data_IF_492207616007
#
_entry.id   IF_492207616007
#
_cell.length_a   1.000
_cell.length_b   1.000
_cell.length_c   1.000
_cell.angle_alpha   90.00
_cell.angle_beta   90.00
_cell.angle_gamma   90.00
#
_symmetry.space_group_name_H-M   'P 1'
#
loop_
_entity.id
_entity.type
_entity.pdbx_description
1 polymer ?
#
# COMPACT_ATOMS: atom_id res chain seq x y z
N UNK A 1 -5.12 26.94 2.29
CA UNK A 1 -4.32 27.54 2.23
C UNK A 1 -3.85 26.05 2.10
N UNK A 2 -2.59 25.71 1.05
CA UNK A 2 -2.41 24.04 1.56
C UNK A 2 -1.77 23.57 3.08
N UNK A 3 -1.67 22.63 3.28
CA UNK A 3 -0.72 22.24 5.03
C UNK A 3 0.43 21.98 4.11
N UNK A 4 1.15 22.26 5.82
CA UNK A 4 2.80 22.82 5.51
C UNK A 4 3.26 21.51 5.69
N UNK A 5 4.85 21.31 4.80
CA UNK A 5 5.74 19.76 5.30
C UNK A 5 7.09 20.84 6.15
N UNK A 6 6.77 22.16 6.25
CA UNK A 6 7.81 22.77 7.17
C UNK A 6 8.79 22.23 8.50
N UNK A 7 7.29 22.05 9.45
CA UNK A 7 7.58 20.94 10.78
C UNK A 7 8.71 19.85 10.19
N UNK A 8 7.83 19.11 9.36
CA UNK A 8 8.42 17.62 8.57
C UNK A 8 9.65 17.63 8.22
N UNK A 9 10.02 18.73 7.18
CA UNK A 9 11.56 19.17 6.69
C UNK A 9 12.27 19.28 7.87
N UNK A 10 11.86 19.64 8.71
CA UNK A 10 13.11 20.79 9.55
C UNK A 10 13.61 19.80 10.68
N UNK A 11 12.93 18.42 11.24
CA UNK A 11 13.08 17.53 12.09
C UNK A 11 13.91 16.33 11.71
N UNK A 12 13.98 16.20 10.21
CA UNK A 12 14.32 15.17 9.59
C UNK A 12 15.99 15.45 8.63
N UNK A 13 16.85 14.83 9.21
CA UNK A 13 18.35 15.04 7.94
C UNK A 13 18.59 13.87 7.03
N UNK A 14 17.81 14.26 6.06
CA UNK A 14 17.59 13.61 4.78
C UNK A 14 19.18 13.52 3.62
N UNK A 15 19.64 13.29 4.43
CA UNK A 15 21.12 12.67 4.50
C UNK A 15 21.72 11.31 5.19
N UNK A 16 20.81 11.70 6.29
CA UNK A 16 20.60 9.97 6.91
C UNK A 16 19.73 9.00 6.96
N UNK A 17 18.52 9.87 6.30
CA UNK A 17 16.85 8.71 6.71
C UNK A 17 16.68 8.72 5.01
N UNK A 18 16.32 7.60 4.74
CA UNK A 18 15.88 7.04 3.55
C UNK A 18 14.22 7.47 3.42
N UNK A 19 13.84 8.48 4.26
CA UNK A 19 12.42 9.04 4.27
C UNK A 19 12.49 10.08 2.95
N UNK A 20 11.02 9.77 2.75
CA UNK A 20 10.98 11.13 1.34
C UNK A 20 11.00 12.25 1.83
N UNK A 21 11.59 13.28 1.37
CA UNK A 21 11.37 14.67 1.39
C UNK A 21 10.10 15.32 1.34
N UNK A 22 10.22 14.77 0.07
CA UNK A 22 8.63 15.27 -0.22
C UNK A 22 7.88 17.05 -0.66
N UNK A 23 7.22 16.86 -1.56
CA UNK A 23 6.41 18.53 -1.11
C UNK A 23 4.97 17.86 -1.66
N UNK A 24 4.03 18.69 -0.93
CA UNK A 24 2.76 18.83 -0.94
C UNK A 24 2.36 18.15 -2.28
N UNK A 25 1.62 17.96 -2.66
CA UNK A 25 0.61 16.36 -3.88
C UNK A 25 -0.73 16.95 -4.32
N UNK A 26 -0.84 18.07 -4.77
CA UNK A 26 -2.85 17.88 -5.45
C UNK A 26 -3.36 17.05 -5.88
N UNK A 27 -2.19 16.29 -6.59
CA UNK A 27 -2.70 15.55 -7.55
C UNK A 27 -4.16 13.78 -7.29
N UNK A 28 -3.59 13.97 -5.79
CA UNK A 28 -3.70 12.65 -5.23
C UNK A 28 -5.14 13.37 -3.88
N UNK A 29 -6.06 12.24 -3.09
CA UNK A 29 -6.85 12.44 -2.29
C UNK A 29 -7.54 11.07 -1.89
N UNK A 30 -7.66 10.65 -0.67
CA UNK A 30 -8.15 9.79 -0.15
C UNK A 30 -7.76 8.74 0.15
N UNK A 31 -6.29 8.15 0.44
CA UNK A 31 -5.55 7.46 0.66
C UNK A 31 -5.45 7.51 1.89
N UNK A 32 -5.65 6.35 2.63
CA UNK A 32 -5.02 5.91 3.84
C UNK A 32 -3.70 5.21 4.61
N UNK A 33 -2.92 5.32 5.62
CA UNK A 33 -2.28 4.41 5.97
C UNK A 33 -1.70 4.28 7.41
N UNK A 34 -2.06 3.12 7.77
CA UNK A 34 -1.01 2.51 9.20
C UNK A 34 -0.22 2.04 9.20
N UNK A 35 0.76 2.49 9.64
CA UNK A 35 2.33 1.87 10.00
C UNK A 35 2.45 1.58 11.35
N UNK A 36 2.64 0.71 11.75
CA UNK A 36 3.09 -0.32 12.94
C UNK A 36 5.08 0.47 12.76
N UNK A 37 5.05 1.07 14.17
CA UNK A 37 6.32 2.00 14.36
C UNK A 37 7.16 1.13 15.85
N UNK A 38 7.95 0.38 15.22
CA UNK A 38 9.04 0.48 16.65
C UNK A 38 10.22 1.17 17.09
N UNK A 39 9.53 2.38 17.55
CA UNK A 39 10.95 3.42 17.95
C UNK A 39 11.19 2.80 19.26
N UNK A 40 11.41 4.43 20.31
CA UNK A 40 11.64 3.77 21.44
C UNK A 40 10.12 3.17 22.15
N UNK A 41 9.13 2.99 21.92
CA UNK A 41 8.06 2.77 22.14
C UNK A 41 6.73 2.56 21.07
N UNK A 42 6.66 1.01 20.99
CA UNK A 42 5.54 0.70 19.87
C UNK A 42 4.82 1.74 19.78
N UNK A 43 4.40 2.00 18.88
CA UNK A 43 3.05 2.77 18.46
C UNK A 43 2.72 2.32 17.39
N UNK A 44 1.49 3.17 16.57
CA UNK A 44 0.83 2.83 15.29
C UNK A 44 0.36 4.35 14.67
N UNK A 45 1.37 4.56 13.63
CA UNK A 45 1.01 5.91 12.68
C UNK A 45 0.02 5.88 11.88
N UNK A 46 -0.94 6.66 12.50
CA UNK A 46 -2.26 6.25 11.36
C UNK A 46 -2.38 7.77 10.56
N UNK A 47 -2.31 7.88 9.15
CA UNK A 47 -2.58 8.52 8.27
C UNK A 47 -3.44 8.72 7.06
N UNK A 48 -4.13 10.37 7.26
CA UNK A 48 -5.38 10.45 6.14
C UNK A 48 -4.48 10.99 5.27
N UNK A 49 -4.64 10.81 3.49
CA UNK A 49 -4.08 12.38 2.50
C UNK A 49 -5.33 13.46 3.05
N UNK A 50 -4.81 14.45 2.64
CA UNK A 50 -5.85 15.39 2.83
C UNK A 50 -4.79 16.89 2.08
N UNK A 51 -5.61 17.68 1.60
CA UNK A 51 -5.02 18.62 1.24
C UNK A 51 -3.53 18.86 0.62
N UNK A 52 -3.34 17.35 -0.02
CA UNK A 52 -2.04 17.17 -0.58
C UNK A 52 -0.63 16.60 0.63
N UNK A 53 -1.24 16.11 1.38
CA UNK A 53 -0.08 16.19 2.50
C UNK A 53 -0.89 14.65 3.33
N UNK A 54 -0.03 13.84 4.02
CA UNK A 54 -0.46 12.87 5.10
C UNK A 54 -0.94 13.15 6.40
N UNK A 55 -1.85 13.93 6.88
CA UNK A 55 -2.71 14.14 8.14
C UNK A 55 -2.07 13.40 8.86
N UNK A 56 -1.53 12.80 10.49
CA UNK A 56 -0.83 12.07 10.68
C UNK A 56 -0.94 12.30 12.44
N UNK A 57 -1.53 10.87 13.21
CA UNK A 57 -1.48 10.54 14.66
C UNK A 57 -0.44 9.76 14.95
N UNK A 58 -0.11 9.39 16.39
CA UNK A 58 0.37 8.72 16.65
C UNK A 58 -0.55 7.78 17.33
N UNK A 59 -0.87 6.75 17.20
CA UNK A 59 -1.77 5.38 18.67
C UNK A 59 -0.78 4.49 18.56
N UNK A 60 -0.76 4.93 20.33
CA UNK A 60 0.25 4.12 21.21
C UNK A 60 -0.19 2.65 21.61
N UNK A 61 -1.16 2.57 21.34
CA UNK A 61 -2.30 0.98 21.40
C UNK A 61 -2.61 0.49 20.19
N UNK A 62 -2.61 1.39 19.55
CA UNK A 62 -2.93 1.03 17.69
C UNK A 62 -4.48 1.46 17.00
N UNK A 63 -4.80 0.93 16.62
CA UNK A 63 -6.41 1.22 16.09
C UNK A 63 -6.93 -0.15 16.48
N UNK A 64 -8.48 0.06 16.40
CA UNK A 64 -9.25 -1.02 16.72
C UNK A 64 -10.81 -1.28 15.91
N UNK A 65 -11.17 -2.63 15.62
CA UNK A 65 -12.38 -2.60 15.33
C UNK A 65 -13.45 -2.47 16.41
N UNK A 66 -13.13 -2.80 17.47
CA UNK A 66 -14.00 -3.03 18.86
C UNK A 66 -14.35 -1.29 19.25
N UNK A 67 -15.85 -1.39 18.63
CA UNK A 67 -16.99 0.45 18.84
C UNK A 67 -16.61 0.24 20.78
N UNK A 68 -16.33 -0.12 21.55
CA UNK A 68 -16.50 -0.09 22.80
C UNK A 68 -14.94 0.48 23.27
N UNK A 69 -13.77 0.59 22.69
CA UNK A 69 -13.02 1.25 22.85
C UNK A 69 -12.39 2.23 22.43
N UNK A 70 -12.04 3.08 23.00
CA UNK A 70 -11.32 4.44 22.79
C UNK A 70 -9.96 4.71 22.60
N UNK A 71 -9.18 4.72 21.44
CA UNK A 71 -8.00 4.89 21.38
C UNK A 71 -7.43 6.17 21.21
N UNK A 72 -6.52 6.90 22.21
CA UNK A 72 -5.60 7.75 21.96
C UNK A 72 -4.90 8.12 20.81
N UNK A 73 -4.79 8.98 19.62
CA UNK A 73 -4.25 9.34 18.96
C UNK A 73 -3.81 10.56 18.89
N UNK A 74 -2.73 11.27 19.07
CA UNK A 74 -1.43 12.06 19.26
C UNK A 74 -1.76 12.87 17.78
N UNK A 75 -2.04 13.93 17.41
CA UNK A 75 -1.69 14.46 16.34
C UNK A 75 -0.15 15.24 16.22
N UNK A 76 0.44 14.37 15.47
CA UNK A 76 1.61 14.90 14.49
C UNK A 76 1.87 15.37 13.05
N UNK A 77 2.93 15.85 13.25
CA UNK A 77 3.00 16.66 11.85
C UNK A 77 2.77 16.01 10.89
N UNK A 78 2.34 16.50 9.84
CA UNK A 78 1.84 16.37 8.46
C UNK A 78 3.26 15.70 7.52
N UNK A 79 3.16 14.25 6.94
CA UNK A 79 3.75 13.95 6.10
C UNK A 79 3.71 13.77 4.71
N UNK A 80 4.74 14.18 4.01
CA UNK A 80 5.00 13.83 2.72
C UNK A 80 3.59 12.74 2.29
N UNK A 81 3.12 13.09 0.83
CA UNK A 81 2.67 11.95 0.53
C UNK A 81 3.58 10.56 -0.33
N UNK A 82 4.54 10.52 -0.50
CA UNK A 82 5.48 9.62 -0.29
C UNK A 82 5.88 8.93 0.60
N UNK A 83 5.23 9.64 1.49
CA UNK A 83 5.86 8.43 2.93
C UNK A 83 4.69 7.57 2.88
N UNK A 84 3.28 7.84 1.99
CA UNK A 84 2.29 6.31 1.91
C UNK A 84 3.01 5.03 1.67
N UNK A 85 3.91 4.93 1.18
CA UNK A 85 4.55 3.66 0.61
C UNK A 85 5.52 3.36 1.58
N UNK A 86 6.05 3.93 2.74
CA UNK A 86 7.38 4.13 3.13
C UNK A 86 7.61 2.58 4.14
N UNK A 87 8.16 2.19 4.30
CA UNK A 87 8.53 0.63 4.80
C UNK A 87 10.28 0.61 5.28
N UNK A 88 10.78 0.17 6.59
CA UNK A 88 12.45 0.43 6.63
C UNK A 88 12.53 0.80 7.69
N UNK A 89 13.92 0.95 8.14
CA UNK A 89 14.72 1.40 9.11
C UNK A 89 15.08 2.92 9.26
N UNK A 90 14.41 3.65 10.30
CA UNK A 90 15.11 4.81 10.57
C UNK A 90 16.44 4.84 11.25
N UNK A 91 17.69 5.82 11.01
CA UNK A 91 18.68 5.32 12.17
C UNK A 91 18.36 5.55 13.31
N UNK A 92 18.71 4.70 14.36
CA UNK A 92 18.74 5.42 15.70
C UNK A 92 19.51 6.94 15.95
N UNK A 93 18.82 7.58 16.97
CA UNK A 93 19.10 8.74 17.46
C UNK A 93 18.70 9.85 16.35
N UNK A 94 18.04 9.39 15.56
CA UNK A 94 17.42 10.49 14.37
C UNK A 94 15.36 10.44 14.86
N UNK A 95 14.86 11.46 14.40
CA UNK A 95 13.62 11.62 14.94
C UNK A 95 12.98 10.49 14.27
N UNK A 96 11.96 9.81 15.08
CA UNK A 96 11.45 8.63 14.81
C UNK A 96 12.37 7.51 14.36
N UNK A 97 13.39 7.44 14.88
CA UNK A 97 14.17 6.63 14.56
C UNK A 97 13.44 4.87 15.33
N UNK A 98 13.67 4.24 14.71
CA UNK A 98 13.07 2.62 14.19
C UNK A 98 12.66 1.70 13.75
N UNK A 99 12.27 0.99 13.50
CA UNK A 99 11.62 -0.13 12.15
C UNK A 99 10.15 0.43 12.03
N UNK A 100 9.76 0.63 10.59
CA UNK A 100 8.50 1.25 10.26
C UNK A 100 7.82 0.23 9.20
N UNK A 101 6.71 -0.42 9.27
CA UNK A 101 5.94 -1.72 8.92
C UNK A 101 4.34 -0.98 8.32
N UNK A 102 4.11 -0.96 6.95
CA UNK A 102 3.12 -0.81 6.85
C UNK A 102 1.86 -1.62 6.92
N UNK A 103 1.32 -1.52 7.75
CA UNK A 103 0.59 -2.73 9.02
C UNK A 103 -0.82 -2.24 8.32
N UNK A 104 -1.30 -1.41 7.77
CA UNK A 104 -2.42 -1.58 6.91
C UNK A 104 -2.88 -0.64 5.88
N UNK A 105 -3.27 0.00 4.77
CA UNK A 105 -3.54 0.86 3.99
C UNK A 105 -4.58 0.52 3.06
N UNK A 106 -5.44 1.62 2.50
CA UNK A 106 -6.45 1.90 1.12
C UNK A 106 -6.97 3.05 1.14
N UNK A 107 -8.23 3.40 1.11
CA UNK A 107 -8.94 4.26 0.64
C UNK A 107 -10.08 5.01 1.75
N UNK A 108 -10.35 5.94 2.55
CA UNK A 108 -11.20 6.59 3.35
C UNK A 108 -11.71 7.29 2.44
N UNK A 109 -13.19 7.61 3.32
CA UNK A 109 -14.24 8.49 2.69
C UNK A 109 -14.42 9.77 3.71
N UNK A 110 -14.61 11.03 3.82
CA UNK A 110 -15.56 11.84 4.45
C UNK A 110 -16.77 11.50 4.25
N UNK A 111 -16.84 11.81 5.41
CA UNK A 111 -18.80 11.73 5.69
C UNK A 111 -19.77 12.89 5.65
N UNK A 112 -19.32 14.19 6.06
CA UNK A 112 -20.03 15.31 6.73
C UNK A 112 -19.46 16.68 6.48
N UNK A 113 -17.97 16.68 6.06
CA UNK A 113 -17.16 17.69 5.53
C UNK A 113 -16.26 17.91 5.03
N UNK A 114 -15.70 19.13 4.53
CA UNK A 114 -14.37 19.18 3.73
C UNK A 114 -13.31 18.89 5.15
N UNK A 115 -12.10 18.73 4.86
CA UNK A 115 -10.61 18.57 5.43
C UNK A 115 -10.08 19.30 5.93
N UNK A 116 -10.53 21.00 5.82
CA UNK A 116 -9.99 21.93 6.33
C UNK A 116 -11.62 22.28 7.62
N UNK A 117 -12.59 21.74 7.59
CA UNK A 117 -13.50 22.27 8.50
C UNK A 117 -13.54 21.08 9.37
N UNK A 118 -13.02 19.56 9.00
CA UNK A 118 -13.43 18.91 9.85
C UNK A 118 -12.00 18.93 10.98
N UNK A 119 -11.07 19.71 10.80
CA UNK A 119 -9.76 19.88 11.28
C UNK A 119 -9.93 20.62 12.00
N UNK A 120 -10.20 21.82 11.99
CA UNK A 120 -10.86 22.97 12.50
C UNK A 120 -11.57 22.55 13.45
N UNK A 121 -13.18 22.10 13.15
CA UNK A 121 -14.20 21.57 14.12
C UNK A 121 -13.38 21.03 15.58
N UNK A 122 -12.20 19.86 15.20
CA UNK A 122 -11.62 18.75 16.06
C UNK A 122 -12.67 17.56 15.75
N UNK A 123 -13.43 17.67 14.56
CA UNK A 123 -14.25 16.36 14.34
C UNK A 123 -13.90 16.05 13.01
N UNK A 124 -13.46 14.61 12.23
CA UNK A 124 -13.11 14.07 11.57
C UNK A 124 -14.11 12.59 11.63
N UNK A 125 -15.27 12.70 10.53
CA UNK A 125 -15.76 11.79 10.43
C UNK A 125 -15.67 10.91 9.30
N UNK A 126 -15.20 9.63 9.37
CA UNK A 126 -14.72 9.15 7.79
C UNK A 126 -15.09 7.25 7.87
N UNK A 127 -15.37 7.26 6.59
CA UNK A 127 -15.36 5.41 6.52
C UNK A 127 -13.75 5.29 6.01
N UNK A 128 -13.67 3.84 6.28
CA UNK A 128 -12.16 3.05 6.17
C UNK A 128 -12.66 1.72 4.98
N UNK A 129 -11.94 1.54 3.94
CA UNK A 129 -11.96 0.62 2.93
C UNK A 129 -10.04 0.30 3.25
N UNK A 130 -9.68 -0.73 3.94
CA UNK A 130 -8.71 -1.24 3.98
C UNK A 130 -8.61 -2.93 3.40
N UNK A 131 -7.62 -3.29 4.07
CA UNK A 131 -6.96 -4.17 4.30
C UNK A 131 -7.33 -5.09 5.63
N UNK A 132 -7.01 -4.46 6.89
CA UNK A 132 -7.65 -4.59 8.34
C UNK A 132 -8.74 -3.86 8.69
N UNK A 133 -8.58 -2.67 8.68
CA UNK A 133 -9.61 -1.40 9.11
C UNK A 133 -10.35 -1.32 7.76
N UNK A 134 -11.58 -1.62 8.55
CA UNK A 134 -12.86 -1.22 7.21
C UNK A 134 -13.77 -0.84 8.38
N UNK A 135 -14.98 0.22 7.48
CA UNK A 135 -16.04 1.07 7.78
C UNK A 135 -15.71 2.12 8.95
N UNK A 136 -16.92 2.73 9.86
CA UNK A 136 -16.60 4.47 10.08
C UNK A 136 -16.07 4.28 11.20
N UNK A 137 -15.78 5.58 11.35
CA UNK A 137 -14.62 6.01 12.24
C UNK A 137 -15.30 7.53 12.43
N UNK A 138 -14.49 8.19 13.98
CA UNK A 138 -14.14 9.12 14.09
C UNK A 138 -13.04 9.87 14.37
N UNK A 139 -12.29 10.53 14.42
CA UNK A 139 -11.49 11.28 15.27
C UNK A 139 -12.29 12.69 16.28
N UNK A 140 -11.90 12.57 17.06
CA UNK A 140 -12.41 13.44 17.86
C UNK A 140 -11.13 14.27 19.04
N UNK A 141 -10.96 15.95 18.72
CA UNK A 141 -9.94 16.63 19.31
C UNK A 141 -10.66 16.94 20.90
N UNK A 142 -9.83 16.57 21.75
CA UNK A 142 -10.16 17.23 23.11
C UNK A 142 -9.70 17.76 23.80
N UNK A 143 -8.26 18.15 25.04
CA UNK A 143 -7.86 18.68 25.70
C UNK A 143 -7.52 19.57 25.03
N UNK A 144 -6.13 19.62 23.96
CA UNK A 144 -5.50 20.23 23.59
C UNK A 144 -5.62 20.27 21.62
N UNK A 145 -5.02 20.90 21.07
CA UNK A 145 -4.81 20.71 19.66
C UNK A 145 -3.76 19.55 19.25
N UNK A 146 -2.98 18.80 20.36
CA UNK A 146 -2.94 17.22 19.80
C UNK A 146 -2.74 16.67 20.50
N UNK A 147 -4.22 16.16 21.50
CA UNK A 147 -4.83 14.86 22.08
C UNK A 147 -5.95 14.94 21.84
N UNK A 148 -5.92 13.54 20.59
CA UNK A 148 -7.41 12.91 20.15
C UNK A 148 -7.79 11.92 20.22
N UNK A 149 -9.03 11.35 19.82
CA UNK A 149 -9.37 10.11 20.38
C UNK A 149 -9.90 9.52 18.90
N UNK A 150 -9.45 8.46 18.60
CA UNK A 150 -9.64 7.58 17.72
C UNK A 150 -10.82 6.53 18.09
N UNK A 151 -12.41 6.65 17.11
CA UNK A 151 -13.28 5.93 17.84
C UNK A 151 -14.15 4.83 16.50
N UNK A 152 -13.77 4.22 16.34
CA UNK A 152 -14.85 3.22 15.75
C UNK A 152 -16.37 3.26 16.24
N UNK A 153 -17.07 3.81 15.04
CA UNK A 153 -18.32 3.17 15.06
C UNK A 153 -18.89 2.07 14.80
N UNK A 154 -20.04 2.06 15.36
CA UNK A 154 -21.29 0.69 15.34
C UNK A 154 -21.21 0.53 13.81
N UNK A 155 -21.15 -0.27 13.24
CA UNK A 155 -21.56 -0.42 11.55
C UNK A 155 -20.93 -2.22 11.37
N UNK A 156 -21.37 -2.76 10.32
CA UNK A 156 -20.82 -4.68 9.86
C UNK A 156 -20.19 -4.89 10.06
N UNK A 157 -18.70 -3.33 10.15
CA UNK A 157 -17.36 -4.07 10.25
C UNK A 157 -16.73 -4.08 11.78
N UNK A 158 -17.52 -3.69 12.63
CA UNK A 158 -17.57 -3.51 13.80
C UNK A 158 -16.88 -5.15 14.62
N UNK A 159 -15.94 -4.95 15.29
CA UNK A 159 -15.89 -6.65 15.68
C UNK A 159 -15.35 -6.19 17.28
N UNK A 160 -15.52 -6.73 18.14
CA UNK A 160 -15.68 -6.47 19.57
C UNK A 160 -13.95 -7.36 19.86
N UNK A 161 -13.69 -8.25 18.85
CA UNK A 161 -13.02 -9.59 19.53
C UNK A 161 -11.78 -9.41 18.77
N UNK A 162 -11.70 -8.31 18.23
CA UNK A 162 -10.48 -7.10 17.52
C UNK A 162 -9.35 -7.43 18.24
N UNK A 163 -8.19 -8.09 17.86
CA UNK A 163 -6.96 -8.44 18.33
C UNK A 163 -6.15 -7.60 17.22
N UNK A 164 -5.25 -6.52 18.04
CA UNK A 164 -4.63 -5.86 16.64
C UNK A 164 -2.87 -7.07 17.02
N UNK A 165 -2.89 -7.63 17.63
CA UNK A 165 -1.75 -8.14 18.00
C UNK A 165 -1.32 -9.12 17.26
N UNK A 166 -2.32 -9.90 16.54
CA UNK A 166 -2.77 -11.19 15.43
C UNK A 166 -2.09 -10.63 14.20
N UNK A 167 -1.68 -9.35 13.73
CA UNK A 167 -1.54 -8.81 13.10
C UNK A 167 0.18 -8.63 13.09
N UNK A 168 1.24 -8.90 12.34
CA UNK A 168 2.23 -9.33 12.41
C UNK A 168 3.41 -8.94 11.23
N UNK A 169 2.71 -8.88 10.45
CA UNK A 169 3.28 -8.49 8.76
C UNK A 169 2.86 -7.40 7.89
N UNK A 170 3.32 -7.34 6.97
CA UNK A 170 3.30 -5.90 6.27
C UNK A 170 2.28 -6.67 5.19
N UNK A 171 1.18 -5.31 5.02
CA UNK A 171 0.26 -5.64 4.14
C UNK A 171 0.77 -5.39 3.04
N UNK A 172 1.90 -4.35 2.67
CA UNK A 172 2.68 -4.41 1.66
C UNK A 172 3.33 -5.14 0.82
N UNK A 173 4.09 -6.13 1.82
CA UNK A 173 4.94 -6.93 1.55
C UNK A 173 5.06 -8.20 1.92
N UNK A 174 4.28 -8.19 2.74
CA UNK A 174 4.06 -9.76 3.82
C UNK A 174 5.55 -10.13 5.22
N UNK A 175 6.30 -8.84 4.86
CA UNK A 175 7.71 -8.86 5.67
C UNK A 175 7.55 -8.72 7.25
N UNK A 176 7.80 -9.61 8.01
CA UNK A 176 8.07 -9.09 9.59
C UNK A 176 9.15 -8.14 9.88
N UNK A 177 8.66 -7.49 11.09
CA UNK A 177 9.80 -6.54 11.47
C UNK A 177 11.29 -7.10 11.41
N UNK A 178 11.77 -8.08 11.78
CA UNK A 178 12.87 -8.43 11.76
C UNK A 178 13.00 -8.72 10.36
N UNK A 179 12.45 -9.41 8.73
CA UNK A 179 13.03 -8.64 8.02
C UNK A 179 13.39 -7.26 7.07
N UNK A 180 12.29 -6.56 7.83
CA UNK A 180 12.59 -5.57 7.48
C UNK A 180 13.84 -5.01 8.13
N UNK A 181 14.02 -4.96 9.11
CA UNK A 181 15.22 -4.48 10.12
C UNK A 181 16.72 -4.80 9.32
N UNK A 182 16.77 -6.43 8.60
CA UNK A 182 17.60 -7.13 7.50
C UNK A 182 18.05 -6.13 6.15
N UNK A 183 17.11 -5.27 6.16
CA UNK A 183 17.00 -5.10 4.58
C UNK A 183 16.58 -5.71 3.64
N UNK A 184 16.34 -6.94 4.38
CA UNK A 184 15.95 -7.86 3.12
C UNK A 184 14.80 -7.24 2.12
N UNK A 185 14.96 -6.80 1.23
CA UNK A 185 14.68 -5.35 0.39
C UNK A 185 13.11 -6.74 -0.35
N UNK A 186 12.84 -6.46 -0.68
CA UNK A 186 11.21 -7.17 -1.29
C UNK A 186 11.36 -7.00 -2.93
N UNK A 187 13.30 -6.73 -2.89
CA UNK A 187 13.72 -7.21 -4.57
C UNK A 187 13.14 -8.85 -4.51
N UNK A 188 12.73 -9.04 -5.87
CA UNK A 188 12.80 -9.99 -5.97
C UNK A 188 14.55 -10.74 -6.61
N UNK A 189 14.63 -11.51 -5.49
CA UNK A 189 15.74 -12.00 -5.29
C UNK A 189 15.39 -13.67 -6.01
N UNK A 190 15.88 -13.81 -7.04
CA UNK A 190 16.62 -15.19 -7.84
C UNK A 190 16.95 -15.92 -6.74
N UNK A 191 17.28 -15.87 -5.47
CA UNK A 191 17.44 -16.85 -4.34
C UNK A 191 16.98 -16.36 -3.25
N UNK A 192 15.80 -17.25 -3.51
CA UNK A 192 14.94 -18.02 -2.16
C UNK A 192 16.37 -19.58 -1.88
N UNK A 193 16.53 -19.74 -0.75
CA UNK A 193 16.61 -21.23 -0.80
C UNK A 193 15.49 -21.86 -1.35
N UNK A 194 15.83 -23.07 -1.55
CA UNK A 194 14.91 -24.16 -2.62
C UNK A 194 13.69 -24.79 -1.27
N UNK A 195 12.95 -24.32 -2.00
CA UNK A 195 11.41 -24.76 -1.48
C UNK A 195 10.83 -24.21 -0.39
N UNK A 196 10.02 -23.01 -0.48
CA UNK A 196 9.02 -22.58 -0.27
C UNK A 196 8.40 -21.35 -1.19
N UNK A 197 7.15 -22.04 -2.00
CA UNK A 197 6.43 -20.95 -2.97
C UNK A 197 6.98 -20.74 -4.08
N UNK A 198 6.65 -21.92 -5.09
CA UNK A 198 7.24 -21.83 -5.82
C UNK A 198 7.47 -20.72 -7.37
N UNK A 199 8.81 -20.08 -7.35
CA UNK A 199 9.62 -19.39 -7.88
C UNK A 199 10.26 -20.24 -8.84
N UNK A 200 10.23 -19.90 -10.38
CA UNK A 200 10.80 -21.38 -11.02
C UNK A 200 12.34 -20.85 -10.37
N UNK A 201 13.22 -21.77 -10.47
CA UNK A 201 14.48 -22.01 -10.00
C UNK A 201 14.63 -21.38 -11.84
N UNK A 202 15.93 -20.33 -11.57
CA UNK A 202 16.92 -19.80 -13.12
C UNK A 202 18.00 -20.11 -12.91
N UNK A 203 18.68 -20.59 -12.20
CA UNK A 203 19.84 -21.03 -11.95
C UNK A 203 20.43 -21.60 -12.76
N UNK A 204 19.50 -22.40 -13.84
CA UNK A 204 20.06 -23.04 -15.14
C UNK A 204 19.07 -22.36 -16.04
N UNK A 205 18.72 -21.49 -15.96
CA UNK A 205 18.47 -20.68 -17.39
C UNK A 205 18.85 -20.10 -18.41
N UNK A 206 18.88 -20.39 -19.64
CA UNK A 206 19.65 -19.75 -20.40
C UNK A 206 19.19 -18.69 -21.20
N UNK A 207 19.67 -17.34 -21.28
CA UNK A 207 18.78 -16.73 -22.58
C UNK A 207 18.59 -17.05 -23.64
N UNK A 208 17.47 -17.08 -23.97
CA UNK A 208 16.69 -17.99 -25.05
C UNK A 208 16.34 -16.39 -26.18
N UNK A 209 16.46 -16.42 -27.88
CA UNK A 209 15.58 -15.14 -28.49
C UNK A 209 13.81 -15.27 -27.75
N UNK A 210 13.70 -14.08 -27.65
CA UNK A 210 12.08 -13.26 -27.43
C UNK A 210 11.04 -14.46 -28.46
N UNK A 211 10.20 -15.28 -28.42
CA UNK A 211 9.31 -15.94 -28.11
C UNK A 211 8.45 -15.50 -29.72
N UNK A 212 8.00 -15.80 -31.13
CA UNK A 212 7.62 -15.04 -31.76
C UNK A 212 6.26 -15.17 -31.30
N UNK A 213 5.32 -16.33 -30.96
CA UNK A 213 3.76 -17.34 -30.97
C UNK A 213 4.15 -17.67 -29.15
N UNK A 214 3.32 -17.54 -28.42
CA UNK A 214 2.43 -18.10 -26.78
C UNK A 214 1.45 -18.65 -26.90
N UNK A 215 1.10 -19.64 -26.46
CA UNK A 215 0.13 -20.04 -26.26
C UNK A 215 -0.64 -19.78 -24.93
N UNK A 216 -1.99 -19.21 -25.03
CA UNK A 216 -2.67 -18.21 -23.41
C UNK A 216 -2.87 -19.31 -22.31
N UNK A 217 -2.73 -18.84 -21.80
CA UNK A 217 -2.62 -19.24 -19.81
C UNK A 217 -4.21 -19.64 -19.68
N UNK A 218 -4.70 -20.91 -20.17
CA UNK A 218 -5.94 -21.42 -20.31
C UNK A 218 -6.96 -21.06 -18.12
N UNK A 219 -7.78 -20.84 -17.87
CA UNK A 219 -8.31 -21.18 -16.88
C UNK A 219 -8.49 -22.65 -17.37
N UNK A 220 -8.58 -23.71 -15.87
CA UNK A 220 -8.71 -24.74 -16.00
C UNK A 220 -10.05 -24.81 -15.06
N UNK A 221 -10.88 -26.01 -15.42
CA UNK A 221 -12.05 -26.31 -14.38
C UNK A 221 -11.63 -26.37 -12.65
N UNK A 222 -11.92 -26.46 -11.97
CA UNK A 222 -12.37 -26.81 -10.85
C UNK A 222 -13.79 -27.01 -10.33
N UNK A 223 -13.30 -28.23 -9.49
CA UNK A 223 -14.44 -28.25 -8.58
C UNK A 223 -14.83 -28.10 -7.65
N UNK A 224 -14.07 -27.17 -7.12
CA UNK A 224 -14.41 -26.15 -6.00
C UNK A 224 -13.47 -24.63 -6.18
N UNK A 225 -14.09 -24.38 -5.00
CA UNK A 225 -13.78 -22.64 -5.38
C UNK A 225 -12.73 -23.28 -4.17
N UNK A 226 -11.15 -22.09 -4.59
CA UNK A 226 -10.03 -22.78 -3.57
C UNK A 226 -9.33 -21.27 -2.62
N UNK A 227 -8.92 -21.05 -2.15
CA UNK A 227 -8.29 -19.99 -0.73
C UNK A 227 -6.91 -20.37 -0.76
N UNK A 228 -6.05 -19.31 -1.62
CA UNK A 228 -4.67 -19.76 -1.70
C UNK A 228 -4.11 -18.22 -1.42
N UNK A 229 -3.11 -18.16 -0.54
CA UNK A 229 -2.46 -16.85 -0.57
C UNK A 229 -1.39 -16.44 -1.27
N UNK A 230 -1.13 -17.47 -2.43
CA UNK A 230 -0.25 -17.53 -3.73
C UNK A 230 -0.93 -16.97 -4.74
N UNK A 231 -2.59 -16.94 -4.46
CA UNK A 231 -3.33 -16.51 -5.95
C UNK A 231 -4.21 -15.21 -5.41
N UNK A 232 -4.37 -14.18 -6.63
CA UNK A 232 -5.61 -13.08 -6.22
C UNK A 232 -6.50 -13.62 -7.38
N UNK A 233 -7.62 -12.97 -6.61
CA UNK A 233 -9.15 -13.24 -7.36
C UNK A 233 -9.62 -12.39 -8.24
N UNK A 234 -9.87 -11.95 -9.59
CA UNK A 234 -10.58 -10.84 -9.75
C UNK A 234 -11.91 -11.25 -10.42
N UNK A 235 -13.01 -10.17 -10.19
CA UNK A 235 -13.83 -10.54 -11.31
C UNK A 235 -13.67 -10.41 -12.59
N UNK A 236 -14.36 -11.47 -13.23
CA UNK A 236 -14.47 -12.02 -14.76
C UNK A 236 -14.69 -10.90 -15.31
N UNK A 237 -14.40 -10.48 -16.90
CA UNK A 237 -14.63 -9.49 -17.06
C UNK A 237 -15.09 -10.34 -18.93
N UNK A 238 -15.55 -9.82 -18.73
CA UNK A 238 -16.47 -10.58 -20.89
C UNK A 238 -15.13 -9.45 -21.56
N UNK A 239 -14.26 -10.35 -22.34
CA UNK A 239 -13.61 -9.27 -23.53
C UNK A 239 -12.63 -10.71 -24.20
N UNK A 240 -11.75 -9.45 -25.00
CA UNK A 240 -11.10 -10.35 -25.64
C UNK A 240 -9.93 -10.70 -25.02
N UNK A 241 -8.73 -11.84 -25.22
CA UNK A 241 -7.28 -12.28 -24.43
C UNK A 241 -6.55 -11.95 -25.52
N UNK A 242 -5.74 -11.42 -25.17
CA UNK A 242 -4.34 -10.87 -26.20
C UNK A 242 -3.26 -11.32 -25.72
N UNK A 243 -2.38 -11.27 -26.37
CA UNK A 243 -0.76 -11.56 -25.82
C UNK A 243 0.03 -10.40 -26.58
N UNK A 244 0.69 -9.67 -25.32
CA UNK A 244 1.42 -8.64 -25.89
C UNK A 244 3.16 -8.94 -25.48
N UNK A 245 3.57 -8.78 -26.36
CA UNK A 245 5.15 -8.98 -26.74
C UNK A 245 5.35 -7.96 -26.43
N UNK A 246 6.37 -6.96 -25.40
CA UNK A 246 6.70 -6.30 -25.10
C UNK A 246 8.68 -5.74 -25.61
N UNK A 247 9.49 -5.47 -26.49
CA UNK A 247 11.03 -5.85 -26.66
C UNK A 247 11.13 -3.96 -27.12
N UNK A 248 12.15 -3.43 -26.19
CA UNK A 248 12.66 -2.62 -26.16
C UNK A 248 11.60 -1.36 -26.20
N UNK A 249 10.67 -1.52 -25.39
CA UNK A 249 9.47 -0.34 -25.38
C UNK A 249 8.51 -0.33 -26.93
N UNK A 250 8.89 -1.43 -27.88
CA UNK A 250 7.84 -1.84 -29.05
C UNK A 250 6.86 -2.88 -28.73
N UNK A 251 5.67 -2.86 -28.89
CA UNK A 251 5.06 -3.39 -28.45
C UNK A 251 4.20 -4.10 -29.43
N UNK A 252 4.22 -5.48 -29.79
CA UNK A 252 3.25 -6.43 -30.59
C UNK A 252 2.31 -7.07 -29.98
N UNK A 253 0.99 -6.73 -30.36
CA UNK A 253 0.13 -7.66 -30.04
C UNK A 253 -0.52 -8.88 -30.68
N UNK A 254 -0.80 -9.85 -30.16
CA UNK A 254 -1.77 -11.07 -30.69
C UNK A 254 -2.97 -11.55 -30.12
N UNK A 255 -3.76 -11.97 -30.97
CA UNK A 255 -5.11 -12.66 -30.81
C UNK A 255 -4.56 -13.71 -29.64
N UNK A 256 -5.46 -14.53 -29.48
CA UNK A 256 -5.52 -16.35 -28.85
C UNK A 256 -5.18 -16.92 -29.94
N UNK A 257 -5.39 -16.67 -31.35
CA UNK A 257 -4.98 -17.33 -32.66
C UNK A 257 -3.25 -17.23 -33.23
N UNK A 258 -2.83 -16.15 -32.58
CA UNK A 258 -1.37 -15.43 -33.07
C UNK A 258 -0.97 -14.51 -34.38
N UNK A 259 -2.76 -14.22 -34.65
CA UNK A 259 -3.02 -13.28 -35.38
C UNK A 259 -2.41 -11.52 -34.55
N UNK A 260 -1.67 -10.81 -35.07
CA UNK A 260 -1.30 -9.47 -34.56
C UNK A 260 -3.26 -8.44 -35.18
N UNK A 261 -2.88 -7.79 -34.24
CA UNK A 261 -4.39 -6.83 -33.47
C UNK A 261 -3.90 -5.63 -33.42
N UNK A 262 -2.48 -4.97 -33.72
CA UNK A 262 -2.31 -4.05 -33.16
C UNK A 262 -3.05 -2.61 -34.11
N UNK A 263 -3.26 -3.09 -35.23
CA UNK A 263 -4.73 -1.80 -36.07
C UNK A 263 -6.08 -2.20 -35.10
N UNK A 264 -6.40 -3.10 -34.71
CA UNK A 264 -7.72 -3.40 -33.89
C UNK A 264 -7.62 -2.67 -32.91
N UNK A 265 -6.42 -2.56 -31.82
CA UNK A 265 -6.59 -2.18 -30.81
C UNK A 265 -4.99 -1.05 -30.64
N UNK A 266 -4.65 0.25 -31.46
CA UNK A 266 -3.90 0.91 -30.93
C UNK A 266 -3.47 1.73 -29.84
N UNK A 267 -4.52 2.05 -29.27
CA UNK A 267 -4.64 2.13 -27.84
C UNK A 267 -3.69 1.42 -26.78
N UNK A 268 -3.81 0.39 -26.74
CA UNK A 268 -2.82 -0.78 -25.90
C UNK A 268 -1.12 -0.59 -26.41
N UNK A 269 -1.18 0.10 -27.22
CA UNK A 269 0.74 -0.27 -27.52
C UNK A 269 1.01 0.97 -25.94
N UNK A 270 0.34 2.04 -25.47
CA UNK A 270 0.74 2.49 -24.20
C UNK A 270 1.27 1.59 -23.35
N UNK A 271 0.54 0.22 -22.94
CA UNK A 271 1.32 -0.48 -21.85
C UNK A 271 2.56 -0.79 -21.85
N UNK A 272 3.78 -0.23 -22.64
CA UNK A 272 5.31 -0.79 -22.64
C UNK A 272 5.74 0.39 -21.05
N UNK A 273 4.43 1.61 -21.39
CA UNK A 273 5.10 2.74 -20.19
C UNK A 273 4.81 2.49 -19.08
N UNK A 274 3.75 0.92 -19.02
CA UNK A 274 3.91 0.51 -17.23
C UNK A 274 4.41 -0.51 -16.71
N UNK A 275 5.72 -0.96 -17.91
CA UNK A 275 6.25 -2.39 -17.80
C UNK A 275 7.37 -2.05 -17.39
N UNK A 276 8.37 -2.02 -16.33
CA UNK A 276 9.53 -1.80 -15.69
C UNK A 276 10.51 -2.96 -16.28
N UNK A 277 10.32 -2.99 -17.26
CA UNK A 277 11.58 -4.27 -18.45
C UNK A 277 12.20 -3.85 -19.71
N UNK A 278 13.08 -4.57 -20.21
CA UNK A 278 13.36 -4.68 -21.40
C UNK A 278 12.84 -5.48 -22.49
N UNK A 279 11.85 -6.72 -22.14
CA UNK A 279 11.61 -7.37 -22.96
C UNK A 279 10.61 -8.35 -21.77
N UNK A 280 9.69 -8.50 -22.27
CA UNK A 280 7.94 -9.06 -21.65
C UNK A 280 7.36 -9.15 -22.03
N UNK A 281 6.69 -10.81 -21.68
CA UNK A 281 5.18 -11.20 -22.81
C UNK A 281 4.00 -11.05 -21.18
N UNK A 282 3.01 -10.18 -22.01
CA UNK A 282 2.10 -10.35 -21.06
C UNK A 282 0.62 -11.00 -21.86
N UNK A 283 -0.08 -11.88 -20.98
CA UNK A 283 -1.25 -12.61 -21.48
C UNK A 283 -2.46 -12.09 -20.22
N UNK A 284 -3.34 -11.41 -21.21
CA UNK A 284 -4.74 -10.82 -20.29
C UNK A 284 -6.07 -11.01 -21.24
#
# INVERSE_FOLDING_TARGET
MPRSLAEYQRKRDFSKTSEPKGVPDPSGGNRFVVQKHWATRLHYDFRLEMEGVLVSWAIPKGPTLNPAERRLAAHVEDHPVGYYDFEGTIPKGEYGGGTVMVWDWGTFKLEESTPAESMRRGEVKFSLSGVRLKGRYALVRTRSDKDWLLIKKKDEAADPTFAIETFDTSVKTGRTKEEIEQGKDAVWSSRREEGAGGLINLANAENGPMPKTLDPMKAQLGDQAFDNDRWLFEVKWDGVRLIAFIDEGKVLMQSRAGRSVDAEYPQLQAISRFVNAKQAIIDG
#
